data_IF_533452888538
#
_entry.id   IF_533452888538
#
_cell.length_a   1.000
_cell.length_b   1.000
_cell.length_c   1.000
_cell.angle_alpha   90.00
_cell.angle_beta   90.00
_cell.angle_gamma   90.00
#
_symmetry.space_group_name_H-M   'P 1'
#
loop_
_entity.id
_entity.type
_entity.pdbx_description
1 polymer ?
#
# COMPACT_ATOMS: atom_id res chain seq x y z
N UNK A 1 7.57 -6.04 0.16
CA UNK A 1 6.96 -4.86 0.48
C UNK A 1 8.02 -4.59 1.65
N UNK A 2 8.00 -3.36 1.61
CA UNK A 2 8.79 -2.65 3.03
C UNK A 2 8.93 -1.56 3.27
N UNK A 3 9.36 -0.94 4.19
CA UNK A 3 9.04 0.86 3.86
C UNK A 3 9.61 1.73 3.38
N UNK A 4 9.09 2.50 2.55
CA UNK A 4 9.93 3.46 1.43
C UNK A 4 9.13 3.02 0.24
N UNK A 5 8.77 1.59 0.00
CA UNK A 5 8.07 1.47 -1.40
C UNK A 5 6.91 2.15 -1.36
N UNK A 6 6.23 1.96 -2.45
CA UNK A 6 5.00 3.06 -3.31
C UNK A 6 3.76 2.04 -3.39
N UNK A 7 2.97 2.28 -2.69
CA UNK A 7 1.69 1.29 -3.60
C UNK A 7 0.79 2.01 -3.23
N UNK A 8 -0.39 1.62 -4.40
CA UNK A 8 -1.66 2.22 -5.45
C UNK A 8 -3.02 1.78 -4.29
N UNK A 9 -3.51 2.22 -4.19
CA UNK A 9 -5.31 2.46 -3.12
C UNK A 9 -6.00 2.36 -3.92
N UNK A 10 -7.14 2.24 -4.22
CA UNK A 10 -8.47 1.92 -4.56
C UNK A 10 -9.31 2.29 -3.68
N UNK A 11 -9.93 3.46 -3.78
CA UNK A 11 -11.37 4.26 -3.21
C UNK A 11 -12.54 3.15 -4.37
N UNK A 12 -13.67 2.90 -3.41
CA UNK A 12 -14.94 2.86 -4.29
C UNK A 12 -16.15 3.25 -3.57
N UNK A 13 -16.83 3.32 -4.36
CA UNK A 13 -18.35 4.49 -3.83
C UNK A 13 -19.15 3.84 -4.95
N UNK A 14 -20.45 3.16 -4.25
CA UNK A 14 -21.36 2.61 -4.63
C UNK A 14 -21.04 1.65 -5.67
N UNK A 15 -19.90 1.17 -5.65
CA UNK A 15 -19.33 -0.41 -6.20
C UNK A 15 -18.68 0.54 -7.54
N UNK A 16 -18.05 1.65 -7.43
CA UNK A 16 -17.54 1.94 -8.53
C UNK A 16 -16.49 2.55 -7.73
N UNK A 17 -15.55 1.70 -8.68
CA UNK A 17 -13.74 2.97 -8.38
C UNK A 17 -14.07 4.32 -8.64
N UNK A 18 -13.67 5.20 -7.45
CA UNK A 18 -13.41 6.64 -7.83
C UNK A 18 -12.44 7.14 -7.69
N UNK A 19 -11.67 7.00 -6.99
CA UNK A 19 -10.21 7.27 -6.72
C UNK A 19 -9.38 6.34 -7.03
N UNK A 20 -7.92 6.58 -7.05
CA UNK A 20 -6.78 6.10 -6.94
C UNK A 20 -5.77 6.94 -6.38
N UNK A 21 -5.27 6.71 -5.11
CA UNK A 21 -3.93 7.55 -4.51
C UNK A 21 -3.02 6.38 -4.87
N UNK A 22 -1.90 6.93 -4.93
CA UNK A 22 -0.44 6.44 -4.38
C UNK A 22 -0.20 6.80 -3.03
N UNK A 23 0.43 5.82 -2.00
CA UNK A 23 0.33 6.29 -0.51
C UNK A 23 2.04 5.42 -0.40
N UNK A 24 2.97 6.22 -0.05
CA UNK A 24 4.23 5.40 0.89
C UNK A 24 3.93 4.05 2.05
N UNK A 25 4.59 3.46 1.65
CA UNK A 25 4.96 2.06 3.12
C UNK A 25 5.81 2.92 3.83
N UNK A 26 4.82 3.15 5.11
CA UNK A 26 5.77 3.18 6.42
C UNK A 26 5.31 2.69 7.89
N UNK A 27 6.40 2.78 8.54
CA UNK A 27 6.19 1.85 9.87
C UNK A 27 5.84 2.90 10.93
N UNK A 28 4.26 1.77 11.75
CA UNK A 28 4.13 3.19 12.86
C UNK A 28 3.61 1.82 13.53
N UNK A 29 4.57 2.66 15.20
CA UNK A 29 3.92 1.22 16.46
C UNK A 29 4.10 0.07 16.07
N UNK A 30 5.36 -0.61 15.30
CA UNK A 30 5.86 -1.69 14.92
C UNK A 30 4.85 -2.75 14.13
N UNK A 31 3.99 -1.61 13.26
CA UNK A 31 3.19 -1.99 11.62
C UNK A 31 3.39 -1.12 10.65
N UNK A 32 3.39 -2.36 9.74
CA UNK A 32 3.65 -1.34 8.32
C UNK A 32 2.01 -1.21 7.71
N UNK A 33 2.52 -0.15 6.77
CA UNK A 33 0.70 0.36 6.48
C UNK A 33 0.75 1.66 6.31
N UNK A 34 -0.31 2.49 5.47
CA UNK A 34 0.45 3.97 5.38
C UNK A 34 -1.05 4.74 5.63
N UNK A 35 -0.52 6.02 5.64
CA UNK A 35 -1.07 7.43 5.99
C UNK A 35 -1.97 8.02 5.01
N UNK A 36 -3.33 8.08 5.16
CA UNK A 36 -3.87 8.72 4.13
C UNK A 36 -3.82 9.84 3.57
N UNK A 37 -3.13 10.72 4.47
CA UNK A 37 -2.84 11.99 4.15
C UNK A 37 -2.04 12.86 5.61
N UNK A 38 -1.09 13.98 5.22
CA UNK A 38 -0.46 14.39 6.38
C UNK A 38 -1.33 14.84 7.68
N UNK A 39 -2.96 14.73 7.32
CA UNK A 39 -3.80 15.26 8.42
C UNK A 39 -3.62 13.81 9.00
N UNK A 40 -3.91 12.96 8.33
CA UNK A 40 -4.03 11.70 9.03
C UNK A 40 -2.87 11.25 10.18
N UNK A 41 -1.94 11.65 9.64
CA UNK A 41 -0.62 11.00 10.14
C UNK A 41 -0.47 12.14 11.54
N UNK A 42 -0.71 13.73 11.44
CA UNK A 42 -0.86 14.38 12.64
C UNK A 42 -2.30 13.99 13.78
N UNK A 43 -2.74 13.52 13.14
CA UNK A 43 -3.70 12.69 14.10
C UNK A 43 -3.75 11.16 14.22
N UNK A 44 -3.16 10.63 13.72
CA UNK A 44 -2.49 9.28 14.54
C UNK A 44 -2.91 8.68 13.57
N UNK A 45 -4.25 8.60 12.49
CA UNK A 45 -5.20 8.13 11.75
C UNK A 45 -4.20 7.00 10.85
N UNK A 46 -3.55 6.17 10.84
CA UNK A 46 -3.03 5.18 10.41
C UNK A 46 -3.34 3.63 9.74
N UNK A 47 -3.84 3.31 9.00
CA UNK A 47 -3.96 2.08 8.11
C UNK A 47 -3.00 1.21 7.67
N UNK A 48 -3.07 -0.08 8.89
CA UNK A 48 -2.50 -1.34 8.66
C UNK A 48 -2.62 -2.40 7.33
N UNK A 49 -1.38 -2.78 6.76
CA UNK A 49 -1.56 -2.89 5.40
C UNK A 49 -2.63 -4.58 5.40
N UNK A 50 -2.74 -5.18 6.76
CA UNK A 50 -3.42 -6.53 6.72
C UNK A 50 -5.20 -6.05 6.69
N UNK A 51 -5.30 -4.54 6.72
CA UNK A 51 -6.95 -3.88 6.61
C UNK A 51 -6.83 -3.40 5.03
N UNK A 52 -5.64 -4.06 4.03
CA UNK A 52 -6.26 -3.81 2.92
C UNK A 52 -6.39 -4.30 2.16
N UNK A 53 -6.47 -5.70 2.76
CA UNK A 53 -6.55 -7.24 2.51
C UNK A 53 -8.69 -7.04 1.60
N UNK A 54 -8.95 -7.82 0.82
CA UNK A 54 -10.68 -8.11 0.46
C UNK A 54 -10.15 -9.36 -0.03
N UNK A 55 -11.74 -9.77 -0.25
CA UNK A 55 -12.18 -11.38 -0.28
C UNK A 55 -11.73 -11.07 -1.78
N UNK A 56 -11.15 -12.21 -2.26
CA UNK A 56 -10.82 -12.63 -3.69
C UNK A 56 -12.16 -12.83 -4.89
N UNK A 57 -11.93 -13.28 -5.95
CA UNK A 57 -13.16 -13.77 -6.96
C UNK A 57 -13.49 -15.63 -5.97
N UNK A 58 -12.56 -16.12 -5.35
CA UNK A 58 -13.09 -17.59 -5.05
C UNK A 58 -13.28 -17.29 -3.75
N UNK A 59 -13.52 -15.94 -2.70
CA UNK A 59 -13.74 -16.10 -1.05
C UNK A 59 -14.91 -16.93 -1.21
N UNK A 60 -14.89 -17.80 0.60
CA UNK A 60 -15.94 -17.88 0.79
C UNK A 60 -16.05 -17.47 2.15
N UNK A 61 -17.15 -17.36 2.78
CA UNK A 61 -17.59 -17.00 4.33
C UNK A 61 -17.11 -18.07 5.22
N UNK A 62 -16.80 -18.52 6.41
CA UNK A 62 -16.49 -19.76 6.63
C UNK A 62 -16.65 -19.45 8.34
N UNK A 63 -16.95 -20.34 8.97
CA UNK A 63 -16.65 -20.14 10.45
C UNK A 63 -15.76 -21.28 11.10
N UNK A 64 -15.20 -20.79 12.16
CA UNK A 64 -14.94 -21.59 13.43
C UNK A 64 -15.26 -21.25 14.53
N UNK A 65 -15.44 -22.37 15.61
CA UNK A 65 -16.19 -22.19 16.58
C UNK A 65 -15.20 -21.76 17.48
N UNK A 66 -15.66 -20.98 18.52
CA UNK A 66 -15.36 -20.08 19.07
C UNK A 66 -14.45 -18.62 18.94
N UNK A 67 -14.22 -18.39 17.50
CA UNK A 67 -13.37 -17.81 16.70
C UNK A 67 -14.47 -16.64 16.02
N UNK A 68 -15.15 -16.95 15.38
CA UNK A 68 -16.29 -16.03 14.29
C UNK A 68 -16.44 -16.80 13.05
N UNK A 69 -16.97 -15.94 12.17
CA UNK A 69 -16.86 -15.74 10.70
C UNK A 69 -15.67 -15.58 10.54
N UNK A 70 -15.17 -16.00 9.39
CA UNK A 70 -13.51 -15.26 8.56
C UNK A 70 -14.01 -15.37 7.05
N UNK A 71 -13.55 -14.59 6.05
CA UNK A 71 -13.53 -14.57 5.04
C UNK A 71 -12.48 -15.68 4.59
N UNK A 72 -12.42 -16.46 3.52
CA UNK A 72 -11.22 -16.83 2.99
C UNK A 72 -10.32 -16.54 1.07
N UNK A 73 -9.65 -16.79 0.92
CA UNK A 73 -8.67 -16.32 0.07
C UNK A 73 -8.81 -15.08 -0.39
N UNK A 74 -8.87 -14.01 0.71
CA UNK A 74 -8.24 -12.87 0.79
C UNK A 74 -7.42 -11.92 0.06
N UNK A 75 -7.57 -11.32 -0.80
CA UNK A 75 -6.19 -11.00 -1.74
C UNK A 75 -5.95 -9.65 -1.22
N UNK A 76 -4.54 -9.42 -1.66
CA UNK A 76 -4.17 -7.72 -1.40
C UNK A 76 -4.90 -6.80 -2.53
N UNK A 77 -5.66 -5.76 -1.85
CA UNK A 77 -6.10 -4.61 -2.24
C UNK A 77 -5.37 -3.25 -3.02
N UNK A 78 -4.28 -3.86 -3.39
CA UNK A 78 -3.66 -2.39 -3.35
C UNK A 78 -2.71 -2.75 -4.65
N UNK A 79 -2.36 -2.16 -5.30
CA UNK A 79 -0.86 -2.53 -6.49
C UNK A 79 0.44 -1.75 -6.45
N UNK A 80 1.39 -2.56 -5.74
CA UNK A 80 2.87 -2.24 -5.86
C UNK A 80 2.95 -1.33 -6.77
N UNK A 81 3.89 0.35 -6.62
CA UNK A 81 3.76 0.60 -7.81
C UNK A 81 5.42 0.39 -7.67
N UNK A 82 5.84 0.19 -9.21
CA UNK A 82 7.14 -0.11 -9.48
C UNK A 82 8.42 1.42 -9.43
N UNK A 83 9.27 1.60 -8.52
CA UNK A 83 10.00 2.46 -8.74
C UNK A 83 10.64 2.30 -9.96
N UNK A 84 10.64 3.05 -10.43
CA UNK A 84 11.27 2.72 -12.39
C UNK A 84 13.15 3.50 -11.75
N UNK A 85 14.02 2.90 -12.25
CA UNK A 85 15.18 2.98 -12.07
C UNK A 85 15.25 4.67 -12.58
N UNK A 86 15.75 5.43 -11.97
CA UNK A 86 16.41 6.60 -12.51
C UNK A 86 16.75 6.53 -13.89
N UNK A 87 16.55 6.93 -15.07
CA UNK A 87 17.41 6.65 -16.24
C UNK A 87 18.21 8.11 -16.31
N UNK A 88 19.08 8.19 -15.86
CA UNK A 88 20.49 9.32 -15.72
C UNK A 88 21.35 9.33 -14.93
N UNK A 89 22.39 8.53 -14.54
CA UNK A 89 23.50 8.34 -13.44
C UNK A 89 24.70 8.13 -14.12
N UNK A 90 24.84 8.10 -14.96
CA UNK A 90 26.27 8.82 -15.49
C UNK A 90 26.94 9.62 -15.80
N UNK A 91 28.06 9.98 -15.32
CA UNK A 91 29.44 10.36 -15.22
C UNK A 91 29.40 12.16 -15.80
N UNK A 92 29.24 13.02 -14.90
CA UNK A 92 29.98 13.77 -14.51
C UNK A 92 31.58 13.63 -14.34
N UNK A 93 32.07 13.86 -15.30
CA UNK A 93 33.93 13.35 -15.17
C UNK A 93 34.01 15.34 -15.66
N UNK A 94 34.55 15.90 -15.18
CA UNK A 94 34.70 17.27 -15.25
C UNK A 94 36.38 16.90 -15.81
N UNK A 95 36.19 17.73 -17.12
CA UNK A 95 37.36 17.52 -18.38
C UNK A 95 38.02 19.68 -17.58
N UNK A 96 38.94 19.69 -16.52
CA UNK A 96 39.75 20.26 -16.73
C UNK A 96 41.12 19.56 -17.21
N UNK A 97 42.04 19.98 -18.27
CA UNK A 97 43.36 20.07 -18.32
C UNK A 97 43.35 20.36 -19.80
N UNK A 98 43.92 21.51 -20.07
CA UNK A 98 44.91 21.76 -21.21
C UNK A 98 44.42 22.77 -21.76
#
# INVERSE_FOLDING_TARGET
MQVGDKIRVFTYFMGKQTRTKDLLVEEFRFCLGVFASSDARQAGHFTPLCDLYKPGPDSETKYIPNYGEYETNMVQAWMDVPCLPVAGGENMKGERDG
#
